data_IF_961152245255
#
_entry.id   IF_961152245255
#
_cell.length_a   1.000
_cell.length_b   1.000
_cell.length_c   1.000
_cell.angle_alpha   90.00
_cell.angle_beta   90.00
_cell.angle_gamma   90.00
#
_symmetry.space_group_name_H-M   'P 1'
#
loop_
_entity.id
_entity.type
_entity.pdbx_description
1 polymer ?
#
# COMPACT_ATOMS: atom_id res chain seq x y z
N UNK A 1 27.80 12.32 11.58
CA UNK A 1 26.21 13.02 10.98
C UNK A 1 24.69 12.66 11.06
N UNK A 2 24.36 13.49 11.38
CA UNK A 2 22.41 12.98 11.77
C UNK A 2 22.09 13.75 10.20
N UNK A 3 21.08 12.33 9.65
CA UNK A 3 20.35 12.43 8.31
C UNK A 3 19.60 11.77 8.54
N UNK A 4 18.49 12.17 7.87
CA UNK A 4 16.86 12.25 8.38
C UNK A 4 16.78 10.89 7.09
N UNK A 5 15.61 9.86 8.16
CA UNK A 5 15.00 8.74 7.42
C UNK A 5 14.15 7.92 7.72
N UNK A 6 13.20 8.27 6.91
CA UNK A 6 11.68 7.94 6.88
C UNK A 6 11.10 6.29 6.72
N UNK A 7 11.02 5.84 7.49
CA UNK A 7 11.04 4.19 8.16
C UNK A 7 10.03 3.95 7.40
N UNK A 8 8.49 4.47 6.51
CA UNK A 8 7.68 3.86 6.13
C UNK A 8 8.29 2.69 4.94
N UNK A 9 7.11 1.76 5.01
CA UNK A 9 6.70 0.86 4.06
C UNK A 9 5.69 0.65 3.38
N UNK A 10 5.56 -0.56 2.23
CA UNK A 10 4.63 -1.22 1.76
C UNK A 10 3.67 -2.04 2.99
N UNK A 11 4.73 -2.99 3.25
CA UNK A 11 3.83 -3.25 4.79
C UNK A 11 3.18 -2.64 6.12
N UNK A 12 3.85 -1.64 6.08
CA UNK A 12 3.05 -0.71 7.14
C UNK A 12 1.99 -0.44 6.06
N UNK A 13 1.33 0.23 4.90
CA UNK A 13 0.10 0.53 4.55
C UNK A 13 -0.44 -0.81 4.23
N UNK A 14 0.09 -1.71 3.81
CA UNK A 14 -0.65 -2.92 3.74
C UNK A 14 -1.50 -3.47 5.06
N UNK A 15 -0.45 -2.85 6.54
CA UNK A 15 -1.25 -3.44 7.56
C UNK A 15 -2.32 -2.13 8.33
N UNK A 16 -2.93 -1.00 7.91
CA UNK A 16 -3.16 -0.35 8.11
C UNK A 16 -4.69 -0.72 6.89
N UNK A 17 -4.48 -1.19 5.85
CA UNK A 17 -5.73 -1.66 5.01
C UNK A 17 -6.29 -2.60 5.61
N UNK A 18 -5.63 -4.01 6.34
CA UNK A 18 -6.01 -4.63 7.24
C UNK A 18 -6.66 -4.44 8.31
N UNK A 19 -5.97 -3.13 8.78
CA UNK A 19 -6.74 -2.81 9.93
C UNK A 19 -8.51 -2.37 9.40
N UNK A 20 -8.36 -1.49 7.65
CA UNK A 20 -9.83 -0.83 7.67
C UNK A 20 -10.48 -2.29 7.42
N UNK A 21 -10.06 -3.72 7.10
CA UNK A 21 -10.97 -4.89 6.68
C UNK A 21 -10.87 -4.57 5.25
N UNK A 22 -11.69 -5.94 4.93
CA UNK A 22 -11.86 -6.25 3.25
C UNK A 22 -12.56 -5.51 2.82
N UNK A 23 -13.79 -5.14 2.92
CA UNK A 23 -14.87 -4.40 2.58
C UNK A 23 -14.34 -2.88 2.03
N UNK A 24 -14.08 -2.26 3.12
CA UNK A 24 -13.41 -0.97 2.81
C UNK A 24 -11.93 -0.65 1.96
N UNK A 25 -11.24 -1.76 2.07
CA UNK A 25 -10.11 -1.74 1.17
C UNK A 25 -10.28 -1.36 0.09
N UNK A 26 -11.36 -2.12 -0.29
CA UNK A 26 -11.81 -3.08 -1.77
C UNK A 26 -12.30 -1.30 -2.40
N UNK A 27 -13.56 -0.98 -1.26
CA UNK A 27 -14.27 0.16 -1.82
C UNK A 27 -13.17 1.31 -1.92
N UNK A 28 -12.05 1.67 -1.28
CA UNK A 28 -11.02 2.25 -1.37
C UNK A 28 -10.40 2.48 -3.10
N UNK A 29 -10.76 1.53 -3.58
CA UNK A 29 -9.63 1.34 -4.96
C UNK A 29 -10.68 2.06 -5.83
N UNK A 30 -10.10 2.64 -6.80
CA UNK A 30 -10.34 3.66 -8.05
C UNK A 30 -10.94 3.09 -8.60
N UNK A 31 -11.42 3.84 -10.21
CA UNK A 31 -12.35 2.62 -11.42
C UNK A 31 -10.59 2.37 -12.20
N UNK A 32 -10.19 2.65 -11.91
CA UNK A 32 -8.67 1.76 -12.64
C UNK A 32 -8.19 0.67 -11.33
N UNK A 33 -9.01 0.43 -10.63
CA UNK A 33 -8.60 -0.89 -9.99
C UNK A 33 -7.65 -0.89 -8.39
N UNK A 34 -7.16 0.17 -8.64
CA UNK A 34 -5.88 0.50 -8.04
C UNK A 34 -6.26 1.49 -6.62
N UNK A 35 -5.08 1.88 -5.53
CA UNK A 35 -5.48 3.16 -4.86
C UNK A 35 -4.15 3.60 -4.69
N UNK A 36 -3.75 4.78 -3.92
CA UNK A 36 -2.33 5.48 -4.10
C UNK A 36 -2.55 5.72 -2.36
N UNK A 37 -1.48 5.67 -1.99
CA UNK A 37 -1.30 5.99 -0.06
C UNK A 37 0.48 7.02 0.03
N UNK A 38 -0.03 7.59 -0.68
CA UNK A 38 1.06 8.86 -0.50
C UNK A 38 1.66 9.14 1.39
N UNK A 39 2.78 9.12 1.56
CA UNK A 39 3.61 9.21 2.81
C UNK A 39 4.35 10.53 2.85
N UNK A 40 3.11 11.40 3.76
CA UNK A 40 3.00 12.68 4.03
C UNK A 40 5.23 13.60 4.44
N UNK A 41 6.08 12.37 5.03
CA UNK A 41 7.29 12.39 5.25
C UNK A 41 8.09 12.58 4.40
N UNK A 42 8.09 12.03 3.32
CA UNK A 42 9.08 10.95 2.06
C UNK A 42 8.33 11.71 1.02
N UNK A 43 7.17 11.66 0.48
CA UNK A 43 6.46 11.67 -0.24
C UNK A 43 6.32 10.59 -1.56
N UNK A 44 6.66 9.21 -0.82
CA UNK A 44 6.64 8.29 -1.55
C UNK A 44 5.03 7.69 -1.43
N UNK A 45 4.98 7.28 -2.94
CA UNK A 45 3.66 7.20 -3.36
C UNK A 45 3.75 5.31 -3.36
N UNK A 46 2.35 5.09 -3.10
CA UNK A 46 2.41 3.64 -2.81
C UNK A 46 1.29 3.13 -3.57
N UNK A 47 0.94 2.41 -4.67
CA UNK A 47 0.25 2.18 -5.63
C UNK A 47 -0.30 0.32 -4.66
N UNK A 48 -1.46 0.48 -4.74
CA UNK A 48 -1.90 -0.93 -4.34
C UNK A 48 -3.04 -1.62 -4.95
N UNK A 49 -2.82 -2.21 -5.93
CA UNK A 49 -3.95 -2.97 -6.98
C UNK A 49 -4.77 -3.79 -5.81
N UNK A 50 -5.82 -4.49 -7.00
CA UNK A 50 -7.02 -5.33 -6.46
C UNK A 50 -6.50 -6.77 -5.79
N UNK A 51 -5.21 -7.36 -6.93
CA UNK A 51 -4.46 -8.83 -6.30
C UNK A 51 -3.90 -8.35 -5.03
N UNK A 52 -3.49 -7.01 -4.80
CA UNK A 52 -2.87 -6.80 -3.50
C UNK A 52 -3.66 -7.33 -2.54
N UNK A 53 -4.82 -6.19 -2.53
CA UNK A 53 -6.17 -6.41 -1.56
C UNK A 53 -6.50 -8.08 -1.23
N UNK A 54 -6.82 -8.75 -2.65
CA UNK A 54 -6.86 -9.69 -2.81
C UNK A 54 -5.42 -10.59 -1.66
N UNK A 55 -4.74 -10.37 -1.90
CA UNK A 55 -3.69 -11.68 -1.44
C UNK A 55 -3.40 -11.07 -0.05
N UNK A 56 -3.38 -9.66 0.27
CA UNK A 56 -3.75 -9.34 2.05
C UNK A 56 -4.48 -10.23 2.30
N UNK A 57 -5.84 -10.48 2.35
CA UNK A 57 -6.86 -11.16 3.02
C UNK A 57 -6.89 -12.61 3.03
N UNK A 58 -6.68 -13.29 1.75
CA UNK A 58 -6.03 -14.46 1.35
C UNK A 58 -5.33 -15.10 2.07
N UNK A 59 -4.53 -14.56 3.23
CA UNK A 59 -3.19 -14.79 3.80
C UNK A 59 -1.70 -15.30 2.70
N UNK A 60 -1.81 -14.54 1.35
CA UNK A 60 -1.06 -15.14 0.58
C UNK A 60 0.31 -14.16 0.89
N UNK A 61 1.57 -14.31 0.45
CA UNK A 61 2.38 -13.40 0.59
C UNK A 61 2.24 -12.18 -0.51
N UNK A 62 2.52 -10.78 -0.18
CA UNK A 62 2.00 -10.05 -1.25
C UNK A 62 3.08 -9.79 -2.20
N UNK A 63 2.92 -9.85 -3.08
CA UNK A 63 4.37 -9.62 -4.29
C UNK A 63 4.89 -8.72 -4.45
N UNK A 64 5.83 -8.57 -4.32
CA UNK A 64 6.86 -6.98 -4.60
C UNK A 64 6.70 -6.18 -4.99
N UNK A 65 6.46 -4.77 -4.54
CA UNK A 65 5.66 -3.62 -5.48
C UNK A 65 6.26 -3.77 -6.56
N UNK A 66 5.28 -3.25 -7.90
CA UNK A 66 5.88 -2.88 -8.83
C UNK A 66 5.87 -0.83 -8.56
N UNK A 67 6.83 -0.69 -7.69
CA UNK A 67 7.71 0.71 -7.82
C UNK A 67 7.56 1.25 -9.07
N UNK A 68 6.54 1.51 -9.77
CA UNK A 68 6.82 2.43 -10.88
C UNK A 68 7.24 3.53 -10.41
N UNK A 69 8.68 4.15 -10.81
CA UNK A 69 9.04 5.79 -10.96
C UNK A 69 8.52 6.58 -11.30
N UNK A 70 7.46 6.85 -11.43
CA UNK A 70 7.39 8.46 -12.18
C UNK A 70 8.52 8.92 -12.72
#
# INVERSE_FOLDING_TARGET
>A
PLRFRCSCSRQRVLGMLQALGPEESVASLTEDGHMEVTCEFCNRIYRIDRVDVAGLFAGRPLAPASDQPH
#
